data_IF_369035632370
#
_entry.id   IF_369035632370
#
_cell.length_a   1.000
_cell.length_b   1.000
_cell.length_c   1.000
_cell.angle_alpha   90.00
_cell.angle_beta   90.00
_cell.angle_gamma   90.00
#
_symmetry.space_group_name_H-M   'P 1'
#
loop_
_entity.id
_entity.type
_entity.pdbx_description
1 polymer ?
#
# COMPACT_ATOMS: atom_id res chain seq x y z
N UNK A 1 9.15 2.17 21.97
CA UNK A 1 8.98 2.58 20.34
C UNK A 1 7.55 2.07 20.46
N UNK A 2 6.67 3.29 20.07
CA UNK A 2 5.12 2.94 20.31
C UNK A 2 4.59 1.59 19.53
N UNK A 3 3.78 0.83 19.63
CA UNK A 3 3.28 -0.62 19.35
C UNK A 3 1.93 0.17 17.93
N UNK A 4 2.02 -0.05 16.73
CA UNK A 4 1.04 0.16 15.56
C UNK A 4 -0.16 -0.14 16.21
N UNK A 5 -1.08 0.64 16.60
CA UNK A 5 -2.64 0.49 17.00
C UNK A 5 -3.40 0.76 16.19
N UNK A 6 -4.32 0.02 15.14
CA UNK A 6 -4.75 0.34 14.08
C UNK A 6 -6.41 -0.65 14.08
N UNK A 7 -7.07 0.00 14.00
CA UNK A 7 -8.69 -0.88 13.80
C UNK A 7 -8.81 -1.47 12.45
N UNK A 8 -8.69 -0.62 11.38
CA UNK A 8 -8.87 -1.09 10.04
C UNK A 8 -7.56 -0.66 9.18
N UNK A 9 -7.30 -1.70 8.00
CA UNK A 9 -6.42 -1.19 7.49
C UNK A 9 -7.02 -1.57 6.14
N UNK A 10 -6.50 -1.48 4.56
CA UNK A 10 -6.72 -1.51 3.19
C UNK A 10 -5.15 -1.45 2.48
N UNK A 11 -5.29 -2.85 2.18
CA UNK A 11 -3.92 -2.63 1.02
C UNK A 11 -3.73 -3.39 -0.10
N UNK A 12 -3.46 -2.19 -1.07
CA UNK A 12 -3.61 -2.86 -2.59
C UNK A 12 -2.64 -3.89 -3.31
N UNK A 13 -3.16 -4.94 -4.07
CA UNK A 13 -2.08 -5.51 -4.71
C UNK A 13 -1.50 -6.62 -4.09
N UNK A 14 -2.78 -6.91 -2.66
CA UNK A 14 -2.28 -7.97 -1.71
C UNK A 14 -2.15 -9.27 -1.97
N UNK A 15 -2.27 -10.32 -3.03
CA UNK A 15 -2.24 -11.88 -3.56
C UNK A 15 -0.89 -11.94 -4.06
N UNK A 16 -0.04 -11.52 -3.81
CA UNK A 16 1.77 -11.81 -3.52
C UNK A 16 2.17 -10.91 -3.16
N UNK A 17 3.76 -11.67 -3.07
CA UNK A 17 5.01 -10.26 -2.80
C UNK A 17 4.89 -9.47 -1.67
N UNK A 18 5.05 -7.89 -1.26
CA UNK A 18 4.85 -7.06 -0.22
C UNK A 18 3.48 -6.96 0.36
N UNK A 19 2.75 -6.96 -0.57
CA UNK A 19 1.37 -6.81 0.22
C UNK A 19 0.71 -8.17 0.52
N UNK A 20 0.89 -9.17 -0.35
CA UNK A 20 0.93 -10.15 0.75
C UNK A 20 1.64 -10.25 2.07
N UNK A 21 3.00 -10.16 2.49
CA UNK A 21 3.68 -10.16 3.54
C UNK A 21 3.39 -8.87 4.42
N UNK A 22 2.42 -8.19 3.99
CA UNK A 22 1.81 -6.90 4.94
C UNK A 22 0.67 -7.61 5.29
N UNK A 23 -0.19 -8.38 4.97
CA UNK A 23 -1.33 -9.13 5.58
C UNK A 23 -1.03 -9.85 6.54
N UNK A 24 0.12 -10.49 6.30
CA UNK A 24 0.66 -11.70 6.95
C UNK A 24 0.96 -10.61 8.40
N UNK A 25 1.82 -9.88 8.12
CA UNK A 25 2.48 -9.16 9.49
C UNK A 25 1.22 -8.77 10.15
N UNK A 26 0.02 -8.00 9.25
CA UNK A 26 -0.80 -7.13 9.93
C UNK A 26 -1.86 -8.31 10.71
N UNK A 27 -1.44 -9.33 9.93
CA UNK A 27 -2.76 -9.71 10.61
C UNK A 27 -1.98 -11.27 12.30
N UNK A 28 -0.21 -11.19 11.86
CA UNK A 28 0.26 -11.51 13.26
C UNK A 28 0.94 -10.52 13.92
N UNK A 29 0.62 -9.31 14.44
CA UNK A 29 0.72 -8.41 15.55
C UNK A 29 -0.11 -9.02 17.13
N UNK A 30 0.20 -8.38 18.15
CA UNK A 30 -0.24 -8.95 18.95
C UNK A 30 -1.68 -8.41 18.93
N UNK A 31 -1.45 -6.85 18.64
CA UNK A 31 -3.17 -6.99 18.23
C UNK A 31 -3.47 -6.22 16.66
N UNK A 32 -4.22 -7.33 16.41
CA UNK A 32 -4.17 -7.45 14.33
C UNK A 32 -5.69 -6.97 14.40
N UNK A 33 -5.74 -5.27 13.24
CA UNK A 33 -6.57 -4.82 13.13
C UNK A 33 -8.24 -5.62 13.48
N UNK A 34 -8.91 -4.95 13.81
CA UNK A 34 -10.57 -5.62 13.46
C UNK A 34 -10.80 -5.77 12.07
N UNK A 35 -10.34 -5.01 11.20
CA UNK A 35 -10.65 -5.23 9.50
C UNK A 35 -9.48 -5.04 9.03
N UNK A 36 -8.96 -6.05 7.97
CA UNK A 36 -7.80 -5.92 7.30
C UNK A 36 -8.75 -6.05 5.88
N UNK A 37 -8.86 -5.69 4.80
CA UNK A 37 -9.15 -5.07 3.59
C UNK A 37 -7.87 -6.05 2.50
N UNK A 38 -7.79 -6.93 1.87
CA UNK A 38 -6.77 -7.24 1.35
C UNK A 38 -7.46 -7.09 -0.60
N UNK A 39 -6.85 -6.60 -1.25
CA UNK A 39 -7.56 -6.33 -2.36
C UNK A 39 -6.62 -6.71 -3.73
N UNK A 40 -7.00 -7.25 -4.42
CA UNK A 40 -6.19 -7.80 -5.60
C UNK A 40 -7.23 -7.80 -7.13
N UNK A 41 -7.00 -7.81 -8.27
CA UNK A 41 -7.94 -7.91 -9.62
C UNK A 41 -8.73 -8.96 -9.60
N UNK A 42 -8.17 -10.29 -8.98
CA UNK A 42 -8.76 -11.34 -9.23
C UNK A 42 -8.29 -12.11 -8.14
N UNK A 43 -9.83 -12.05 -6.99
CA UNK A 43 -9.71 -12.70 -5.91
C UNK A 43 -9.99 -14.48 -6.08
N UNK A 44 -10.37 -14.66 -7.07
CA UNK A 44 -10.45 -16.35 -7.19
C UNK A 44 -10.03 -16.55 -8.15
N UNK A 45 -8.90 -15.92 -8.60
CA UNK A 45 -7.81 -16.67 -9.45
C UNK A 45 -6.69 -17.36 -8.60
N UNK A 46 -6.09 -18.27 -9.47
CA UNK A 46 -5.28 -18.99 -8.67
C UNK A 46 -3.81 -18.25 -8.36
N UNK A 47 -3.77 -16.89 -9.10
CA UNK A 47 -2.46 -16.03 -8.02
C UNK A 47 -3.43 -15.51 -6.76
N UNK A 48 -4.54 -15.78 -6.45
CA UNK A 48 -5.02 -15.27 -4.79
C UNK A 48 -4.91 -16.28 -3.78
N UNK A 49 -4.40 -17.82 -4.25
CA UNK A 49 -4.44 -18.69 -3.40
C UNK A 49 -3.92 -18.83 -1.91
N UNK A 50 -2.86 -18.02 -1.93
CA UNK A 50 -1.82 -17.75 -0.83
C UNK A 50 -3.08 -17.25 0.47
N UNK A 51 -4.05 -15.82 -0.54
CA UNK A 51 -4.80 -14.88 0.55
C UNK A 51 -5.76 -15.21 0.77
N UNK A 52 -6.26 -16.40 -0.24
CA UNK A 52 -7.54 -16.98 0.38
C UNK A 52 -7.41 -18.39 1.01
N UNK A 53 -6.74 -18.59 0.91
CA UNK A 53 -5.83 -19.53 2.64
C UNK A 53 -5.70 -18.59 3.87
N UNK A 54 -5.31 -17.57 3.86
CA UNK A 54 -5.24 -16.48 4.73
C UNK A 54 -6.66 -16.05 5.21
N UNK A 55 -7.24 -15.94 4.53
CA UNK A 55 -8.81 -15.62 4.62
C UNK A 55 -9.68 -16.61 5.18
N UNK A 56 -9.50 -17.90 5.07
CA UNK A 56 -10.45 -19.31 5.49
C UNK A 56 -9.95 -19.17 6.64
N UNK A 57 -8.62 -18.65 7.30
CA UNK A 57 -8.06 -18.81 8.83
C UNK A 57 -8.46 -17.11 9.83
N UNK A 58 -8.38 -16.10 9.48
CA UNK A 58 -8.91 -15.17 9.77
C UNK A 58 -10.16 -14.30 9.83
N UNK A 59 -11.04 -14.80 10.08
CA UNK A 59 -11.98 -13.72 9.82
C UNK A 59 -12.62 -12.13 10.37
N UNK A 60 -11.43 -11.40 10.37
CA UNK A 60 -10.77 -9.71 10.29
C UNK A 60 -10.21 -10.01 9.08
N UNK A 61 -10.16 -10.74 8.42
CA UNK A 61 -9.52 -10.54 6.80
C UNK A 61 -10.63 -10.34 5.90
N UNK A 62 -11.11 -9.65 5.07
CA UNK A 62 -11.63 -9.66 3.83
C UNK A 62 -10.98 -9.50 2.65
N UNK A 63 -11.42 -10.05 1.55
CA UNK A 63 -11.05 -9.92 0.26
C UNK A 63 -11.95 -9.31 -0.73
N UNK A 64 -11.08 -8.30 -1.41
CA UNK A 64 -12.04 -7.61 -2.93
C UNK A 64 -11.51 -7.39 -3.98
N UNK A 65 -12.32 -7.51 -4.56
CA UNK A 65 -11.81 -7.21 -6.10
C UNK A 65 -11.41 -5.79 -6.19
N UNK A 66 -10.45 -5.31 -6.89
CA UNK A 66 -9.91 -4.32 -7.68
C UNK A 66 -8.88 -3.79 -8.27
N UNK A 67 -9.14 -2.97 -9.35
CA UNK A 67 -8.28 -2.46 -10.21
C UNK A 67 -7.74 -0.99 -9.77
N UNK A 68 -7.30 -0.75 -9.43
CA UNK A 68 -6.28 0.64 -8.91
C UNK A 68 -6.24 1.93 -10.61
N UNK A 69 -6.36 1.27 -11.62
CA UNK A 69 -6.54 2.58 -12.39
C UNK A 69 -7.98 2.72 -13.16
N UNK A 70 -8.59 1.60 -12.50
CA UNK A 70 -10.06 1.72 -12.34
C UNK A 70 -10.79 2.22 -11.60
N UNK A 71 -11.17 3.81 -12.17
CA UNK A 71 -12.29 4.71 -11.08
C UNK A 71 -13.63 4.07 -10.39
N UNK A 72 -13.91 3.38 -11.47
CA UNK A 72 -15.13 2.38 -11.06
C UNK A 72 -14.84 1.22 -9.94
N UNK A 73 -14.08 0.33 -10.25
CA UNK A 73 -13.31 -0.25 -9.26
C UNK A 73 -13.18 -0.09 -8.04
N UNK A 74 -12.36 1.62 -8.08
CA UNK A 74 -12.13 2.25 -6.82
C UNK A 74 -13.27 2.41 -6.01
N UNK A 75 -14.45 2.89 -6.33
CA UNK A 75 -15.68 3.21 -5.35
C UNK A 75 -16.08 2.06 -5.19
N UNK A 76 -16.39 0.97 -6.09
CA UNK A 76 -16.99 0.29 -5.82
C UNK A 76 -16.05 -1.04 -4.00
N UNK A 77 -14.92 -0.43 -4.36
CA UNK A 77 -14.06 -1.18 -2.85
C UNK A 77 -14.51 -0.49 -1.93
N UNK A 78 -14.34 0.85 -2.09
CA UNK A 78 -14.57 1.82 -1.20
C UNK A 78 -16.02 2.05 -0.37
N UNK A 79 -17.17 1.26 -1.27
CA UNK A 79 -18.27 1.41 -1.07
C UNK A 79 -18.12 0.17 0.23
N UNK A 80 -17.87 -0.84 -0.32
CA UNK A 80 -17.52 -2.30 -0.19
C UNK A 80 -16.85 -1.96 1.60
N UNK A 81 -16.02 -1.35 1.28
CA UNK A 81 -14.83 -1.23 2.49
C UNK A 81 -16.09 -0.21 3.72
N UNK A 82 -16.71 0.25 3.22
CA UNK A 82 -17.49 1.62 3.98
C UNK A 82 -18.92 0.71 4.57
N UNK A 83 -19.50 -0.19 4.19
CA UNK A 83 -19.81 -1.33 4.62
C UNK A 83 -20.27 -1.40 5.75
N UNK A 84 -18.97 -2.57 5.89
CA UNK A 84 -18.06 -3.53 6.70
C UNK A 84 -17.94 -2.68 7.83
N UNK A 85 -17.17 -1.16 7.65
CA UNK A 85 -16.90 -0.58 8.84
C UNK A 85 -17.79 0.09 10.00
N UNK A 86 -19.19 -0.01 9.13
CA UNK A 86 -20.14 0.40 10.36
C UNK A 86 -19.84 2.36 10.44
N UNK A 87 -19.25 2.83 9.87
CA UNK A 87 -19.03 4.33 10.27
C UNK A 87 -17.91 4.15 11.41
N UNK A 88 -16.97 3.48 11.47
CA UNK A 88 -15.84 3.51 12.37
C UNK A 88 -14.47 4.15 11.20
N UNK A 89 -14.31 4.06 10.09
CA UNK A 89 -13.45 4.66 9.19
C UNK A 89 -12.61 3.58 9.25
N UNK A 90 -11.50 4.30 8.31
CA UNK A 90 -10.27 3.40 7.95
C UNK A 90 -9.15 3.98 8.38
N UNK A 91 -8.14 3.36 9.12
CA UNK A 91 -7.16 3.68 9.90
C UNK A 91 -5.76 4.10 8.86
N UNK A 92 -5.98 3.19 8.29
CA UNK A 92 -4.75 2.97 6.70
C UNK A 92 -5.15 2.30 5.93
N UNK A 93 -4.79 3.58 4.57
CA UNK A 93 -4.66 3.15 3.47
C UNK A 93 -3.57 3.07 3.00
N UNK A 94 -3.26 1.63 2.22
CA UNK A 94 -1.71 1.24 2.06
C UNK A 94 -1.68 1.22 0.34
N UNK A 95 -1.29 1.70 -0.40
CA UNK A 95 -0.96 1.99 -1.70
C UNK A 95 0.01 1.25 -2.26
N UNK A 96 -0.12 -0.45 -2.31
CA UNK A 96 0.98 -1.42 -2.64
C UNK A 96 0.98 -1.72 -3.86
N UNK A 97 -0.10 -1.74 -4.44
CA UNK A 97 -0.53 -2.43 -5.89
C UNK A 97 0.49 -1.46 -7.41
N UNK A 98 0.90 -1.87 -7.57
CA UNK A 98 2.21 -1.45 -9.06
C UNK A 98 2.34 -2.35 -10.06
N UNK A 99 2.97 -2.12 -11.19
CA UNK A 99 3.19 -2.92 -12.31
C UNK A 99 5.10 -2.57 -12.64
N UNK A 100 5.10 -2.98 -13.61
CA UNK A 100 6.58 -2.93 -13.98
C UNK A 100 5.97 -3.67 -15.96
N UNK A 101 6.77 -2.62 -16.41
CA UNK A 101 7.25 -3.45 -17.81
C UNK A 101 8.81 -3.29 -18.26
N UNK A 102 9.15 -4.03 -18.39
CA UNK A 102 10.82 -4.25 -18.88
C UNK A 102 11.07 -3.60 -20.29
N UNK A 103 11.32 -2.88 -20.47
CA UNK A 103 11.44 -2.39 -21.79
C UNK A 103 12.77 -1.74 -22.39
N UNK A 104 13.72 -1.75 -23.42
CA UNK A 104 14.88 -0.87 -24.15
C UNK A 104 14.04 0.29 -23.97
N UNK A 105 15.00 1.74 -24.00
CA UNK A 105 14.58 2.67 -24.72
C UNK A 105 14.10 2.65 -26.16
N UNK A 106 14.68 2.40 -27.10
CA UNK A 106 14.29 2.27 -28.37
C UNK A 106 12.83 1.72 -28.19
N UNK A 107 12.44 0.82 -28.15
CA UNK A 107 11.49 -0.09 -27.58
C UNK A 107 9.99 0.49 -26.67
N UNK A 108 10.68 1.52 -25.65
CA UNK A 108 9.33 1.99 -25.12
C UNK A 108 8.06 3.01 -25.99
N UNK A 109 7.09 2.28 -25.52
CA UNK A 109 5.75 3.14 -25.84
C UNK A 109 5.12 4.03 -25.48
N UNK A 110 4.35 4.78 -26.11
CA UNK A 110 3.25 5.83 -24.76
C UNK A 110 2.36 4.31 -24.12
N UNK A 111 1.80 4.09 -24.44
CA UNK A 111 0.90 3.02 -24.14
C UNK A 111 1.68 2.18 -22.90
N UNK A 112 2.78 1.91 -22.99
CA UNK A 112 3.64 1.26 -21.82
C UNK A 112 3.88 2.07 -20.61
N UNK A 113 4.44 3.54 -20.88
CA UNK A 113 4.59 4.75 -20.06
C UNK A 113 3.11 4.76 -19.38
N UNK A 114 1.51 5.10 -20.21
CA UNK A 114 0.86 5.43 -19.47
C UNK A 114 0.11 4.45 -18.76
N UNK A 115 0.44 3.38 -19.14
CA UNK A 115 -0.20 2.27 -18.20
C UNK A 115 0.46 1.95 -16.66
N UNK A 116 1.98 2.39 -16.80
CA UNK A 116 2.61 2.37 -15.67
C UNK A 116 2.37 3.47 -14.79
N UNK A 117 2.02 5.07 -15.35
CA UNK A 117 1.76 6.22 -14.77
C UNK A 117 0.36 5.98 -14.31
N UNK A 118 -0.34 5.48 -14.58
CA UNK A 118 -1.71 5.68 -14.63
C UNK A 118 -1.67 4.66 -13.18
N UNK A 119 -1.41 3.30 -13.25
CA UNK A 119 -1.15 2.38 -12.13
C UNK A 119 -0.28 3.18 -10.85
N UNK A 120 0.99 3.11 -11.42
CA UNK A 120 1.68 3.87 -9.82
C UNK A 120 1.88 5.00 -9.66
N UNK A 121 0.71 6.28 -10.30
CA UNK A 121 1.21 7.63 -9.66
C UNK A 121 -0.30 8.02 -9.45
N UNK A 122 -1.36 7.83 -10.61
CA UNK A 122 -2.62 8.10 -10.82
C UNK A 122 -3.57 7.14 -9.87
N UNK A 123 -3.19 6.11 -9.76
CA UNK A 123 -4.02 5.24 -9.15
C UNK A 123 -4.28 5.30 -7.63
N UNK A 124 -2.92 5.64 -6.75
CA UNK A 124 -3.10 5.94 -5.30
C UNK A 124 -3.61 7.12 -5.04
N UNK A 125 -3.46 8.38 -6.09
CA UNK A 125 -4.13 9.58 -5.81
C UNK A 125 -5.56 9.40 -6.32
N UNK A 126 -6.43 8.72 -7.36
CA UNK A 126 -7.74 8.23 -7.01
C UNK A 126 -7.87 7.05 -5.46
N UNK A 127 -7.25 6.04 -5.27
CA UNK A 127 -7.17 5.80 -4.16
C UNK A 127 -7.33 6.49 -2.73
N UNK A 128 -6.64 7.43 -2.57
CA UNK A 128 -6.79 8.97 -1.80
C UNK A 128 -8.47 9.37 -1.66
N UNK A 129 -8.44 9.57 -3.08
CA UNK A 129 -9.59 10.68 -3.26
C UNK A 129 -10.82 9.61 -3.03
N UNK A 130 -10.96 8.60 -3.22
CA UNK A 130 -12.13 8.02 -2.66
C UNK A 130 -12.35 7.45 -1.62
N UNK A 131 -11.39 6.90 -0.67
CA UNK A 131 -11.62 6.33 0.66
C UNK A 131 -11.10 7.71 1.61
N UNK A 132 -10.81 8.99 1.33
CA UNK A 132 -11.12 10.23 1.96
C UNK A 132 -11.69 10.21 3.27
N UNK A 133 -13.12 10.09 2.79
CA UNK A 133 -14.06 10.30 3.77
C UNK A 133 -14.18 8.99 4.89
N UNK A 134 -13.54 8.25 4.76
CA UNK A 134 -13.32 6.82 5.34
C UNK A 134 -12.58 7.30 6.54
N UNK A 135 -11.04 7.63 5.97
CA UNK A 135 -10.06 8.20 6.27
C UNK A 135 -10.43 9.18 7.42
N UNK A 136 -10.71 10.48 7.09
CA UNK A 136 -11.42 11.67 7.84
C UNK A 136 -12.33 10.72 8.84
N UNK A 137 -12.93 10.23 8.67
CA UNK A 137 -13.35 9.62 9.82
C UNK A 137 -13.37 8.64 10.86
N UNK A 138 -12.22 8.19 10.13
CA UNK A 138 -11.16 7.46 11.07
C UNK A 138 -10.69 8.26 12.52
N UNK A 139 -9.91 9.77 12.07
CA UNK A 139 -9.17 10.89 12.31
C UNK A 139 -10.35 11.37 13.48
N UNK A 140 -11.13 11.36 12.98
CA UNK A 140 -12.20 12.59 14.15
C UNK A 140 -12.89 11.59 15.74
N UNK A 141 -12.73 10.00 15.06
CA UNK A 141 -13.38 9.00 16.23
C UNK A 141 -11.82 8.61 16.80
N UNK A 142 -10.95 9.10 16.85
CA UNK A 142 -9.41 8.50 17.25
C UNK A 142 -8.53 10.00 18.13
N UNK A 143 -8.78 9.05 19.62
CA UNK A 143 -8.37 10.46 20.77
C UNK A 143 -6.71 11.17 20.87
N UNK A 144 -6.59 12.17 21.08
CA UNK A 144 -5.67 12.87 20.95
C UNK A 144 -5.22 14.06 19.69
N UNK A 145 -4.34 15.07 20.13
CA UNK A 145 -4.38 16.07 18.96
C UNK A 145 -3.01 16.30 17.64
N UNK A 146 -2.38 14.81 17.98
CA UNK A 146 -1.08 14.41 16.59
C UNK A 146 -1.62 14.14 15.58
N UNK A 147 -0.91 13.71 14.82
CA UNK A 147 -0.84 12.95 13.53
C UNK A 147 -0.08 11.87 13.63
N UNK A 148 -1.18 10.89 13.37
CA UNK A 148 -0.30 9.10 13.70
C UNK A 148 -0.55 8.58 12.64
N UNK A 149 0.02 7.16 11.96
CA UNK A 149 -0.80 6.03 11.24
C UNK A 149 -1.60 5.45 12.35
N UNK A 150 -1.74 5.53 13.80
CA UNK A 150 -2.56 4.67 14.56
C UNK A 150 -4.13 5.73 14.42
N UNK A 151 -4.18 6.49 13.72
CA UNK A 151 -5.18 7.55 13.83
C UNK A 151 -6.26 7.07 11.99
N UNK A 152 -4.96 8.10 11.36
CA UNK A 152 -5.90 7.76 10.07
C UNK A 152 -4.37 8.50 8.95
N UNK A 153 -3.73 7.47 8.44
CA UNK A 153 -2.67 7.46 6.99
C UNK A 153 -2.86 7.09 5.95
N UNK A 154 -2.73 7.44 5.08
CA UNK A 154 -2.37 7.22 3.24
C UNK A 154 -0.93 6.69 3.56
N UNK A 155 -0.23 5.63 2.87
CA UNK A 155 0.81 5.36 2.33
C UNK A 155 1.08 4.36 1.37
N UNK A 156 1.79 5.04 0.76
CA UNK A 156 1.91 4.80 -0.41
C UNK A 156 3.46 3.91 -0.74
N UNK A 157 3.57 2.96 -0.96
CA UNK A 157 4.82 2.37 -0.92
C UNK A 157 5.62 2.40 -2.42
N UNK A 158 7.32 2.77 -2.28
CA UNK A 158 7.71 3.02 -3.65
C UNK A 158 9.16 2.62 -3.34
N UNK A 159 10.63 2.45 -4.14
CA UNK A 159 11.41 2.14 -4.73
C UNK A 159 12.52 2.96 -4.30
N UNK A 160 13.61 2.00 -4.12
CA UNK A 160 15.35 2.84 -4.51
C UNK A 160 15.18 3.02 -5.93
N UNK A 161 15.09 1.60 -6.69
CA UNK A 161 15.38 1.72 -7.71
C UNK A 161 14.55 3.24 -8.66
N UNK A 162 13.59 3.23 -8.31
CA UNK A 162 12.85 4.52 -8.74
C UNK A 162 13.07 5.89 -8.19
N UNK A 163 14.76 5.67 -7.48
CA UNK A 163 15.59 7.41 -7.27
C UNK A 163 16.18 7.80 -8.49
N UNK A 164 15.83 8.74 -8.44
CA UNK A 164 16.36 9.63 -10.00
C UNK A 164 18.22 9.80 -9.01
N UNK A 165 17.78 10.04 -8.27
CA UNK A 165 19.51 10.23 -7.66
C UNK A 165 20.74 8.99 -7.30
N UNK A 166 19.92 7.57 -7.95
CA UNK A 166 20.66 6.17 -7.83
C UNK A 166 20.85 6.04 -8.95
N UNK A 167 21.91 6.44 -9.87
CA UNK A 167 22.19 6.19 -10.87
C UNK A 167 22.83 4.97 -11.33
N UNK A 168 23.59 3.82 -10.19
CA UNK A 168 24.70 2.77 -10.23
C UNK A 168 23.65 2.05 -10.92
N UNK A 169 22.74 1.59 -11.10
CA UNK A 169 22.33 0.38 -11.42
C UNK A 169 21.63 0.36 -13.51
N UNK A 170 22.10 1.51 -13.81
CA UNK A 170 21.38 2.00 -15.16
C UNK A 170 22.49 0.72 -15.89
N UNK A 171 23.80 0.60 -15.96
CA UNK A 171 24.25 -0.60 -16.71
C UNK A 171 23.86 -1.73 -16.96
N UNK A 172 22.62 -2.32 -16.00
CA UNK A 172 22.35 -3.58 -15.46
C UNK A 172 20.83 -4.31 -15.89
N UNK A 173 19.96 -3.12 -15.85
CA UNK A 173 18.55 -3.00 -16.22
C UNK A 173 18.29 -1.67 -16.69
N UNK A 174 17.69 -1.27 -17.68
CA UNK A 174 17.59 0.29 -18.67
C UNK A 174 15.92 -0.03 -18.33
N UNK A 175 15.43 -0.21 -17.49
CA UNK A 175 14.02 -0.25 -16.80
C UNK A 175 13.65 1.09 -16.41
N UNK A 176 13.74 2.22 -17.20
CA UNK A 176 13.50 3.55 -16.96
C UNK A 176 11.81 3.91 -15.75
N UNK A 177 11.14 3.22 -16.51
CA UNK A 177 9.26 3.20 -16.04
C UNK A 177 9.49 2.63 -14.34
N UNK A 178 9.85 1.41 -14.15
CA UNK A 178 9.94 0.24 -13.07
C UNK A 178 10.90 1.14 -12.04
N UNK A 179 11.93 1.81 -12.13
CA UNK A 179 12.83 2.35 -11.82
C UNK A 179 12.28 4.18 -11.17
N UNK A 180 11.00 3.83 -10.98
CA UNK A 180 10.49 5.02 -10.21
C UNK A 180 9.18 3.96 -8.89
N UNK A 181 9.18 2.79 -8.57
CA UNK A 181 8.84 2.19 -8.11
C UNK A 181 8.95 0.59 -7.29
N UNK A 182 9.73 0.29 -6.25
CA UNK A 182 9.87 -0.42 -5.44
C UNK A 182 11.58 -1.63 -5.61
N UNK A 183 11.88 -1.57 -4.35
CA UNK A 183 13.57 -1.88 -4.26
C UNK A 183 13.90 -3.10 -3.95
N UNK A 184 15.26 -3.37 -3.54
CA UNK A 184 15.32 -5.06 -3.77
C UNK A 184 15.98 -5.29 -2.13
N UNK A 185 14.68 -5.83 -1.50
CA UNK A 185 14.70 -6.61 0.05
C UNK A 185 14.30 -8.36 0.17
N UNK A 186 14.03 -8.69 1.20
CA UNK A 186 13.22 -9.79 1.34
C UNK A 186 12.07 -9.15 1.55
N UNK A 187 10.97 -9.89 1.35
CA UNK A 187 9.64 -9.52 2.13
C UNK A 187 9.30 -9.45 3.24
N UNK A 188 10.00 -10.31 4.05
CA UNK A 188 9.78 -10.48 5.10
C UNK A 188 10.45 -9.15 6.23
N UNK A 189 11.61 -8.65 5.76
CA UNK A 189 13.14 -7.72 6.60
C UNK A 189 12.17 -6.56 5.89
N UNK A 190 11.81 -6.12 4.18
CA UNK A 190 11.01 -4.58 4.24
C UNK A 190 9.79 -4.52 5.64
N UNK A 191 8.69 -5.28 5.32
CA UNK A 191 7.28 -5.31 5.87
C UNK A 191 7.84 -4.92 7.36
N UNK A 192 8.75 -5.79 8.26
CA UNK A 192 9.18 -5.66 9.40
C UNK A 192 9.37 -3.92 9.78
N UNK A 193 10.21 -3.91 8.62
CA UNK A 193 10.97 -2.37 8.58
C UNK A 193 9.91 -1.37 8.35
N UNK A 194 8.83 -1.36 7.54
CA UNK A 194 7.73 -0.74 7.42
C UNK A 194 7.21 -0.45 8.62
N UNK A 195 6.35 -1.76 9.30
CA UNK A 195 5.87 -1.70 10.15
C UNK A 195 6.03 -0.72 11.40
N UNK A 196 7.63 -0.47 11.72
CA UNK A 196 8.16 -0.38 12.58
C UNK A 196 7.92 1.39 12.56
N UNK A 197 8.61 1.41 11.45
CA UNK A 197 8.66 3.21 10.43
C UNK A 197 7.03 3.67 10.73
N UNK A 198 5.88 2.99 10.72
CA UNK A 198 4.74 3.08 10.41
C UNK A 198 4.28 3.48 11.99
N UNK A 199 4.90 2.81 13.11
CA UNK A 199 4.69 2.82 14.78
C UNK A 199 5.45 4.17 15.20
N UNK A 200 6.32 4.74 14.81
CA UNK A 200 7.16 5.64 15.01
C UNK A 200 6.97 6.94 14.29
N UNK A 201 6.46 7.22 13.27
CA UNK A 201 6.29 8.90 12.65
C UNK A 201 5.30 9.49 13.33
N UNK A 202 5.23 10.93 13.08
CA UNK A 202 4.56 11.99 13.95
C UNK A 202 4.39 12.92 13.06
N UNK A 203 3.61 13.72 13.38
CA UNK A 203 3.58 15.05 12.06
C UNK A 203 4.38 16.56 11.81
N UNK A 204 5.86 15.67 12.96
CA UNK A 204 6.94 16.09 12.23
C UNK A 204 7.29 15.77 10.86
N UNK A 205 7.48 14.30 10.52
CA UNK A 205 7.83 13.67 9.52
C UNK A 205 6.37 14.19 8.54
N UNK A 206 5.42 14.92 7.98
CA UNK A 206 4.91 15.17 7.30
C UNK A 206 5.32 15.27 6.00
N UNK A 207 4.98 14.72 5.21
CA UNK A 207 6.02 15.26 3.82
C UNK A 207 6.99 15.02 3.41
N UNK A 208 7.72 14.03 4.49
CA UNK A 208 9.12 13.20 4.19
C UNK A 208 8.85 12.21 3.00
N UNK A 209 10.00 11.92 2.92
CA UNK A 209 10.24 10.19 1.79
C UNK A 209 10.83 9.54 3.03
N UNK A 210 10.66 8.27 3.67
CA UNK A 210 11.42 8.03 4.32
C UNK A 210 12.01 5.97 3.83
N UNK A 211 12.68 5.49 4.40
CA UNK A 211 12.93 4.16 3.51
C UNK A 211 12.06 2.97 4.49
N UNK A 212 12.39 1.88 4.86
CA UNK A 212 11.49 0.80 4.90
C UNK A 212 12.85 1.08 7.03
N UNK A 213 13.47 1.15 7.09
CA UNK A 213 14.87 1.50 8.10
C UNK A 213 14.39 3.00 8.93
N UNK A 214 13.46 3.82 8.35
CA UNK A 214 13.17 4.80 8.92
C UNK A 214 14.28 6.45 8.51
N UNK A 215 15.01 6.16 7.57
CA UNK A 215 16.00 6.96 6.58
C UNK A 215 15.29 8.01 6.31
N UNK A 216 15.53 9.43 5.65
CA UNK A 216 15.28 10.41 4.82
C UNK A 216 15.50 10.03 3.93
N UNK A 217 15.32 9.63 2.55
CA UNK A 217 15.49 9.64 1.28
C UNK A 217 15.20 10.79 0.62
N UNK A 218 16.26 11.29 -0.08
CA UNK A 218 16.27 12.28 -0.79
C UNK A 218 14.76 12.58 -1.94
N UNK A 219 14.28 13.76 -2.07
CA UNK A 219 13.30 13.78 -3.40
C UNK A 219 13.90 13.39 -4.67
#
# INVERSE_FOLDING_TARGET
MGELCVRSVLVTGANRGLGLGLVQHLLGLPKPPQWLFATCRDPKGQRAQELQNLASKHHNLVILPLEVANPTSIKAAAAKVGEHLGGSGLNLLINNAGIVKITLLENETLEDMTEIYTTNTVGPLLMGQAFLPLLKKAAQGSPGSGLSCSKAAIVNISSIGGSIASFSAWEMIQASSYRCSKPPVTVDASVKGMLKVLSSISEKDTGTFLDWEGKVVPW
#
